data_IF_237374467411
#
_entry.id   IF_237374467411
#
_cell.length_a   1.000
_cell.length_b   1.000
_cell.length_c   1.000
_cell.angle_alpha   90.00
_cell.angle_beta   90.00
_cell.angle_gamma   90.00
#
_symmetry.space_group_name_H-M   'P 1'
#
loop_
_entity.id
_entity.type
_entity.pdbx_description
1 polymer ?
#
# COMPACT_ATOMS: atom_id res chain seq x y z
N UNK A 1 33.75 -44.84 95.54
CA UNK A 1 34.69 -44.22 95.05
C UNK A 1 33.47 -44.55 93.44
N UNK A 2 32.75 -43.67 93.32
CA UNK A 2 32.65 -42.41 92.69
C UNK A 2 33.37 -42.44 91.02
N UNK A 3 31.84 -42.60 90.27
CA UNK A 3 31.51 -41.44 89.62
C UNK A 3 32.11 -40.76 88.92
N UNK A 4 31.46 -40.89 87.63
CA UNK A 4 31.80 -40.29 86.05
C UNK A 4 30.13 -40.61 85.03
N UNK A 5 29.26 -39.77 85.08
CA UNK A 5 28.30 -39.54 83.95
C UNK A 5 28.97 -38.68 83.59
N UNK A 6 29.28 -39.10 82.25
CA UNK A 6 29.31 -37.43 81.31
C UNK A 6 28.21 -37.62 80.02
N UNK A 7 26.62 -36.67 80.38
CA UNK A 7 25.74 -37.08 79.95
C UNK A 7 26.30 -35.70 78.73
N UNK A 8 26.74 -36.20 77.31
CA UNK A 8 26.94 -35.63 76.32
C UNK A 8 25.99 -35.98 75.47
N UNK A 9 24.84 -34.86 75.27
CA UNK A 9 23.55 -34.74 74.70
C UNK A 9 23.96 -33.82 73.25
N UNK A 10 24.84 -34.26 72.51
CA UNK A 10 24.90 -33.67 71.47
C UNK A 10 23.93 -34.03 69.90
N UNK A 11 23.13 -33.72 69.95
CA UNK A 11 22.10 -33.54 69.08
C UNK A 11 22.38 -34.49 67.29
N UNK A 12 21.79 -35.71 67.08
CA UNK A 12 22.00 -36.16 65.83
C UNK A 12 21.74 -35.19 64.80
N UNK A 13 22.85 -34.13 64.63
CA UNK A 13 22.93 -33.78 63.05
C UNK A 13 23.47 -34.99 62.17
N UNK A 14 22.45 -35.03 61.71
CA UNK A 14 22.19 -36.33 60.16
C UNK A 14 23.32 -36.19 59.28
N UNK A 15 24.20 -36.59 59.37
CA UNK A 15 25.83 -36.49 58.28
C UNK A 15 24.79 -37.04 56.83
N UNK A 16 24.19 -36.45 56.30
CA UNK A 16 23.60 -37.00 55.03
C UNK A 16 24.53 -36.61 53.96
N UNK A 17 24.79 -37.51 53.32
CA UNK A 17 25.80 -37.35 52.38
C UNK A 17 24.48 -36.24 50.92
N UNK A 18 25.52 -35.28 50.71
CA UNK A 18 24.13 -34.19 49.56
C UNK A 18 25.31 -34.96 48.12
N UNK A 19 24.60 -35.50 47.67
CA UNK A 19 24.90 -36.55 45.90
C UNK A 19 25.57 -34.85 45.32
N UNK A 20 26.50 -34.89 44.41
CA UNK A 20 27.08 -33.95 44.03
C UNK A 20 26.42 -33.14 42.66
N UNK A 21 25.19 -33.64 42.35
CA UNK A 21 24.12 -32.77 41.60
C UNK A 21 22.98 -32.12 42.30
N UNK A 22 23.03 -32.34 43.56
CA UNK A 22 22.42 -31.08 45.10
C UNK A 22 23.29 -30.28 45.49
N UNK A 23 24.48 -30.83 45.42
CA UNK A 23 25.45 -29.54 45.55
C UNK A 23 24.80 -28.06 45.24
N UNK A 24 24.30 -27.28 46.19
CA UNK A 24 24.14 -25.98 46.18
C UNK A 24 25.70 -25.09 46.71
N UNK A 25 26.21 -24.77 45.30
CA UNK A 25 27.77 -24.14 45.57
C UNK A 25 27.25 -22.45 46.07
N UNK A 26 25.89 -21.48 45.76
CA UNK A 26 25.59 -20.27 46.01
C UNK A 26 24.28 -20.25 46.71
N UNK A 27 24.30 -18.99 47.27
CA UNK A 27 23.12 -19.01 48.31
C UNK A 27 21.89 -18.57 47.65
N UNK A 28 20.58 -18.61 47.69
CA UNK A 28 19.80 -17.81 46.76
C UNK A 28 19.55 -15.91 47.15
N UNK A 29 19.26 -15.83 45.79
CA UNK A 29 19.26 -14.59 46.24
C UNK A 29 18.70 -13.59 46.99
N UNK A 30 17.76 -13.69 47.34
CA UNK A 30 17.03 -13.36 48.69
C UNK A 30 17.97 -13.29 49.78
N UNK A 31 18.83 -14.25 50.31
CA UNK A 31 19.46 -14.74 51.15
C UNK A 31 20.78 -13.10 50.90
N UNK A 32 20.99 -12.84 50.12
CA UNK A 32 22.08 -11.95 49.83
C UNK A 32 21.65 -10.54 49.78
N UNK A 33 20.63 -10.07 49.35
CA UNK A 33 19.81 -8.98 49.27
C UNK A 33 18.87 -8.67 50.02
N UNK A 34 17.91 -9.40 50.64
CA UNK A 34 17.31 -9.22 52.09
C UNK A 34 15.54 -9.23 51.49
N UNK A 35 14.58 -8.93 51.95
CA UNK A 35 13.26 -9.42 51.86
C UNK A 35 12.42 -8.02 51.22
N UNK A 36 13.34 -7.02 51.23
CA UNK A 36 12.88 -5.05 51.09
C UNK A 36 13.19 -5.63 49.07
N UNK A 37 13.87 -5.88 48.13
CA UNK A 37 14.34 -6.04 47.42
C UNK A 37 13.64 -7.40 46.56
N UNK A 38 13.12 -6.79 45.10
CA UNK A 38 12.59 -7.79 44.34
C UNK A 38 13.41 -8.23 43.35
N UNK A 39 13.89 -9.64 43.46
CA UNK A 39 14.86 -10.29 42.58
C UNK A 39 14.03 -11.13 41.61
N UNK A 40 14.21 -10.42 40.27
CA UNK A 40 13.38 -10.98 39.26
C UNK A 40 14.69 -11.99 38.39
N UNK A 41 14.33 -12.91 38.07
CA UNK A 41 15.22 -13.68 36.67
C UNK A 41 13.97 -14.33 35.61
N UNK A 42 14.66 -12.53 34.49
CA UNK A 42 14.49 -13.24 33.26
C UNK A 42 15.14 -14.15 32.03
N UNK A 43 14.74 -15.09 31.82
CA UNK A 43 15.63 -16.09 31.20
C UNK A 43 15.52 -15.94 29.72
N UNK A 44 14.51 -15.30 29.14
CA UNK A 44 14.22 -14.92 27.72
C UNK A 44 14.02 -13.35 27.51
N UNK A 45 13.85 -13.13 26.33
CA UNK A 45 13.37 -11.95 26.11
C UNK A 45 11.96 -11.57 25.91
N UNK A 46 11.21 -10.67 26.23
CA UNK A 46 10.34 -10.20 26.34
C UNK A 46 9.45 -10.06 25.08
N UNK A 47 10.13 -9.75 24.17
CA UNK A 47 9.81 -8.87 22.79
C UNK A 47 10.83 -9.56 21.56
N UNK A 48 10.20 -9.92 20.56
CA UNK A 48 10.98 -11.18 19.36
C UNK A 48 11.90 -9.96 18.72
N UNK A 49 12.84 -10.51 18.22
CA UNK A 49 13.57 -9.00 17.72
C UNK A 49 13.08 -8.73 16.09
N UNK A 50 11.96 -9.88 15.63
CA UNK A 50 11.31 -8.97 14.21
C UNK A 50 10.39 -8.13 14.96
N UNK A 51 10.40 -7.81 16.09
CA UNK A 51 9.28 -6.44 16.64
C UNK A 51 10.39 -5.23 16.61
N UNK A 52 10.16 -4.57 16.07
CA UNK A 52 11.10 -3.13 16.78
C UNK A 52 10.51 -2.49 17.72
N UNK A 53 11.57 -1.99 19.03
CA UNK A 53 11.57 -1.12 20.00
C UNK A 53 10.69 -0.46 19.70
N UNK A 54 10.28 0.80 18.94
CA UNK A 54 9.78 2.32 18.17
C UNK A 54 9.05 2.07 17.25
N UNK A 55 7.97 1.60 17.25
CA UNK A 55 6.79 1.21 16.08
C UNK A 55 7.15 2.40 15.01
N UNK A 56 7.43 2.19 13.30
CA UNK A 56 7.67 2.89 12.92
C UNK A 56 6.21 3.56 12.54
N UNK A 57 5.90 4.80 11.79
CA UNK A 57 4.31 5.29 11.56
C UNK A 57 4.15 4.90 10.44
N UNK A 58 3.37 3.23 10.08
CA UNK A 58 3.30 2.50 9.16
C UNK A 58 1.51 3.57 8.81
N UNK A 59 1.77 4.43 7.23
CA UNK A 59 0.43 5.05 6.84
C UNK A 59 0.31 3.68 5.65
N UNK A 60 -1.05 3.23 6.20
CA UNK A 60 -2.02 2.15 5.22
C UNK A 60 -2.47 2.82 4.03
N UNK A 61 -1.91 2.81 3.11
CA UNK A 61 -2.80 3.59 1.65
C UNK A 61 -2.88 2.44 0.73
N UNK A 62 -4.38 1.97 0.67
CA UNK A 62 -4.63 0.72 -0.07
C UNK A 62 -5.01 1.30 -1.41
N UNK A 63 -5.62 2.55 -1.53
CA UNK A 63 -5.57 2.97 -2.93
C UNK A 63 -4.40 4.01 -3.41
N UNK A 64 -4.10 4.33 -4.51
CA UNK A 64 -3.90 5.40 -5.03
C UNK A 64 -4.65 6.86 -4.73
N UNK A 65 -4.85 7.49 -3.53
CA UNK A 65 -5.78 8.93 -3.89
C UNK A 65 -4.66 9.83 -3.53
N UNK A 66 -4.87 10.50 -4.68
CA UNK A 66 -3.64 12.18 -4.56
C UNK A 66 -4.89 13.04 -3.54
N UNK A 67 -4.16 13.98 -2.75
CA UNK A 67 -4.46 14.47 -1.87
C UNK A 67 -4.66 16.15 -2.49
N UNK A 68 -4.05 16.11 -3.61
CA UNK A 68 -3.76 17.65 -4.37
C UNK A 68 -4.50 17.68 -5.68
N UNK A 69 -5.50 18.29 -5.74
CA UNK A 69 -6.03 18.59 -6.71
C UNK A 69 -5.60 18.90 -8.13
N UNK A 70 -5.22 18.02 -9.34
CA UNK A 70 -4.26 18.76 -10.25
C UNK A 70 -4.95 19.62 -10.63
N UNK A 71 -3.96 20.17 -11.98
CA UNK A 71 -4.70 21.31 -12.51
C UNK A 71 -5.27 20.65 -13.89
N UNK A 72 -6.57 21.38 -14.29
CA UNK A 72 -7.46 20.96 -15.38
C UNK A 72 -7.47 21.99 -15.84
N UNK A 73 -7.51 22.08 -17.50
CA UNK A 73 -7.67 23.43 -18.72
C UNK A 73 -8.64 24.07 -18.38
N UNK A 74 -10.23 23.41 -17.72
CA UNK A 74 -11.08 24.30 -16.99
C UNK A 74 -10.74 24.76 -15.92
N UNK A 75 -12.13 25.70 -15.40
CA UNK A 75 -12.20 26.18 -14.03
C UNK A 75 -12.97 25.35 -13.75
N UNK A 76 -13.27 25.20 -11.82
CA UNK A 76 -13.82 24.05 -11.04
C UNK A 76 -15.12 25.09 -11.10
N UNK A 77 -14.97 26.86 -11.26
CA UNK A 77 -16.44 27.25 -10.87
C UNK A 77 -17.81 26.83 -12.13
N UNK A 78 -16.68 27.04 -13.73
CA UNK A 78 -17.34 26.29 -14.78
C UNK A 78 -17.98 25.03 -14.46
N UNK A 79 -17.27 23.81 -13.57
CA UNK A 79 -17.56 22.84 -13.84
C UNK A 79 -18.88 22.60 -12.89
N UNK A 80 -18.97 23.71 -11.86
CA UNK A 80 -19.95 23.81 -10.87
C UNK A 80 -21.24 24.57 -11.51
N UNK A 81 -21.12 25.36 -12.60
CA UNK A 81 -22.41 26.22 -13.01
C UNK A 81 -22.67 25.25 -13.84
N UNK A 82 -22.15 24.29 -14.75
CA UNK A 82 -22.76 23.19 -15.57
C UNK A 82 -23.49 21.94 -14.87
N UNK A 83 -23.32 21.70 -13.57
CA UNK A 83 -23.90 21.07 -12.80
C UNK A 83 -25.52 20.99 -12.24
N UNK A 84 -24.94 22.37 -12.35
CA UNK A 84 -26.59 23.23 -12.18
C UNK A 84 -27.83 22.93 -13.06
N UNK A 85 -27.51 22.88 -14.24
CA UNK A 85 -28.03 22.62 -16.05
C UNK A 85 -28.47 21.13 -16.02
N UNK A 86 -29.05 20.28 -15.83
CA UNK A 86 -29.09 18.73 -15.96
C UNK A 86 -29.01 18.74 -17.33
N UNK A 87 -29.73 19.53 -18.31
CA UNK A 87 -29.76 19.43 -19.88
C UNK A 87 -28.34 19.07 -20.34
N UNK A 88 -26.86 19.55 -19.72
CA UNK A 88 -25.97 19.74 -19.77
C UNK A 88 -25.08 18.51 -19.33
N UNK A 89 -25.61 17.68 -18.86
CA UNK A 89 -25.05 16.62 -17.78
C UNK A 89 -25.37 15.61 -18.42
N UNK A 90 -24.41 14.69 -18.89
CA UNK A 90 -24.71 12.97 -19.24
C UNK A 90 -23.75 12.47 -18.71
N UNK A 91 -24.76 11.01 -17.94
CA UNK A 91 -24.49 10.05 -17.09
C UNK A 91 -23.85 8.85 -17.87
N UNK A 92 -22.33 8.62 -18.15
CA UNK A 92 -22.14 7.62 -19.17
C UNK A 92 -21.27 6.42 -18.19
N UNK A 93 -21.81 4.93 -18.97
CA UNK A 93 -20.79 3.62 -18.35
C UNK A 93 -20.55 3.33 -19.30
N UNK A 94 -19.18 3.12 -19.12
CA UNK A 94 -18.22 2.43 -20.12
C UNK A 94 -18.23 1.14 -19.68
N UNK A 95 -19.06 0.23 -20.54
CA UNK A 95 -18.93 -1.48 -20.41
C UNK A 95 -18.37 -2.22 -21.65
N UNK A 96 -17.70 -3.49 -21.20
CA UNK A 96 -17.02 -4.00 -22.26
C UNK A 96 -16.24 -5.10 -21.65
N UNK A 97 -16.17 -5.95 -22.70
CA UNK A 97 -15.32 -7.34 -21.95
C UNK A 97 -14.00 -7.01 -21.42
N UNK A 98 -13.24 -8.03 -20.96
CA UNK A 98 -12.51 -8.10 -19.80
C UNK A 98 -11.01 -7.80 -21.18
N UNK A 99 -10.30 -6.77 -20.45
CA UNK A 99 -9.06 -6.06 -21.52
C UNK A 99 -9.00 -5.41 -22.55
N UNK A 100 -10.73 -4.77 -22.83
CA UNK A 100 -11.15 -3.86 -24.15
C UNK A 100 -10.56 -2.58 -23.74
N UNK A 101 -9.56 -2.10 -23.17
CA UNK A 101 -8.86 -0.97 -23.19
C UNK A 101 -10.19 -0.11 -22.21
N UNK A 102 -11.22 -0.44 -21.66
CA UNK A 102 -12.53 0.69 -20.68
C UNK A 102 -11.72 1.65 -19.99
N UNK A 103 -10.44 1.00 -19.26
CA UNK A 103 -9.65 2.05 -18.62
C UNK A 103 -8.60 2.69 -19.14
N UNK A 104 -8.09 2.37 -19.79
CA UNK A 104 -7.34 2.97 -21.42
C UNK A 104 -7.66 4.10 -22.09
N UNK A 105 -9.17 3.86 -22.38
CA UNK A 105 -10.34 4.74 -23.16
C UNK A 105 -10.59 6.74 -21.62
N UNK A 106 -10.49 5.82 -20.61
CA UNK A 106 -10.48 6.73 -19.43
C UNK A 106 -9.44 7.43 -19.45
N UNK A 107 -8.31 7.42 -19.30
CA UNK A 107 -6.93 7.26 -19.02
C UNK A 107 -6.60 8.74 -20.15
N UNK A 108 -7.10 8.36 -21.32
CA UNK A 108 -6.61 9.17 -22.61
C UNK A 108 -7.84 10.42 -22.55
N UNK A 109 -8.78 10.32 -21.87
CA UNK A 109 -9.26 11.44 -21.26
C UNK A 109 -9.60 12.70 -20.32
N UNK A 110 -8.93 11.75 -19.43
CA UNK A 110 -8.10 12.32 -17.89
C UNK A 110 -6.75 12.92 -18.84
N UNK A 111 -5.96 12.16 -19.42
CA UNK A 111 -4.52 13.12 -20.12
C UNK A 111 -5.48 14.21 -21.04
N UNK A 112 -5.81 14.36 -21.86
CA UNK A 112 -6.80 15.36 -22.47
C UNK A 112 -7.20 16.71 -21.59
N UNK A 113 -7.62 16.65 -20.39
CA UNK A 113 -8.26 17.34 -19.81
C UNK A 113 -7.26 18.30 -18.78
N UNK A 114 -6.54 17.04 -18.26
CA UNK A 114 -5.25 17.60 -17.14
C UNK A 114 -3.69 17.34 -18.04
N UNK A 115 -3.46 19.02 -17.99
CA UNK A 115 -2.27 18.87 -18.79
C UNK A 115 -0.77 18.96 -18.18
N UNK A 116 -1.05 18.29 -16.66
CA UNK A 116 -0.17 17.77 -16.25
C UNK A 116 0.54 16.25 -16.46
N UNK A 117 -0.47 15.93 -16.73
CA UNK A 117 -0.27 14.35 -17.34
C UNK A 117 0.08 14.65 -18.88
N UNK A 118 -0.51 15.59 -19.63
CA UNK A 118 -0.03 15.86 -21.22
C UNK A 118 1.04 15.46 -21.61
N UNK A 119 2.28 16.23 -20.96
CA UNK A 119 3.97 15.89 -20.91
C UNK A 119 4.29 14.30 -21.27
N UNK A 120 3.62 14.42 -20.36
CA UNK A 120 4.78 12.58 -20.48
C UNK A 120 4.65 11.70 -21.77
N UNK A 121 2.96 11.73 -22.49
CA UNK A 121 2.86 11.87 -23.71
C UNK A 121 3.43 12.41 -24.96
N UNK A 122 3.43 13.21 -25.28
CA UNK A 122 3.96 13.68 -26.42
C UNK A 122 5.28 13.58 -26.11
N UNK A 123 6.40 13.81 -25.05
CA UNK A 123 7.82 13.76 -25.06
C UNK A 123 7.88 11.93 -26.17
N UNK A 124 7.23 11.48 -25.99
CA UNK A 124 7.55 9.66 -26.65
C UNK A 124 6.79 10.09 -27.92
N UNK A 125 6.16 10.69 -28.91
CA UNK A 125 5.78 10.95 -29.96
C UNK A 125 6.30 12.07 -30.44
N UNK A 126 6.88 12.75 -29.89
CA UNK A 126 8.15 13.94 -30.53
C UNK A 126 9.41 13.41 -30.83
N UNK A 127 9.89 12.32 -30.09
CA UNK A 127 11.31 11.33 -30.01
C UNK A 127 10.88 10.56 -31.01
N UNK A 128 9.86 10.15 -31.68
CA UNK A 128 9.91 9.42 -32.69
C UNK A 128 9.42 10.47 -33.96
N UNK A 129 9.33 11.35 -33.72
CA UNK A 129 9.36 12.68 -34.97
C UNK A 129 10.67 13.22 -35.58
N UNK A 130 11.51 13.20 -34.38
CA UNK A 130 12.69 14.26 -34.78
C UNK A 130 13.76 13.06 -35.45
N UNK A 131 13.16 11.44 -35.49
CA UNK A 131 14.31 10.72 -36.20
C UNK A 131 13.87 10.53 -37.52
N UNK A 132 12.70 11.01 -37.80
CA UNK A 132 12.16 10.99 -39.05
C UNK A 132 12.81 12.05 -40.25
N UNK A 133 13.47 12.96 -39.96
CA UNK A 133 14.01 13.93 -41.04
C UNK A 133 14.67 13.49 -41.91
N UNK A 134 15.50 11.73 -41.54
CA UNK A 134 16.39 11.20 -42.55
C UNK A 134 15.56 10.47 -44.04
N UNK A 135 14.95 11.22 -45.06
CA UNK A 135 14.89 10.55 -46.65
C UNK A 135 14.01 9.13 -46.29
N UNK A 136 13.09 9.28 -46.70
CA UNK A 136 12.18 7.87 -47.20
C UNK A 136 11.68 7.16 -46.95
N UNK A 137 10.27 6.83 -46.02
CA UNK A 137 9.27 6.00 -45.67
C UNK A 137 7.86 6.21 -47.10
N UNK A 138 7.60 5.96 -47.90
CA UNK A 138 6.90 5.67 -48.66
C UNK A 138 6.00 4.10 -48.63
N UNK A 139 6.65 3.33 -48.18
CA UNK A 139 6.50 2.17 -48.00
C UNK A 139 6.61 1.41 -46.23
N UNK A 140 5.18 0.44 -46.03
CA UNK A 140 5.35 -0.18 -45.07
C UNK A 140 4.49 0.58 -43.76
N UNK A 141 3.35 0.93 -44.26
CA UNK A 141 2.15 1.05 -43.42
C UNK A 141 1.09 0.00 -43.00
N UNK A 142 2.01 -1.07 -43.05
CA UNK A 142 1.49 -2.75 -42.47
C UNK A 142 2.55 -3.45 -41.73
N UNK A 143 1.86 -2.86 -40.80
CA UNK A 143 1.93 -3.91 -39.37
C UNK A 143 1.36 -3.26 -37.89
N UNK A 144 0.36 -3.87 -37.50
CA UNK A 144 0.20 -4.24 -36.08
C UNK A 144 0.14 -2.79 -35.13
N UNK A 145 -0.70 -2.28 -35.41
CA UNK A 145 -1.88 -1.50 -34.40
C UNK A 145 -2.97 -2.47 -34.34
N UNK A 146 -3.26 -2.98 -33.05
CA UNK A 146 -4.46 -4.16 -32.54
C UNK A 146 -5.48 -3.05 -32.73
N UNK A 147 -6.13 -3.26 -33.71
CA UNK A 147 -7.81 -3.26 -34.08
C UNK A 147 -8.50 -2.29 -32.80
N UNK A 148 -8.49 -0.91 -32.87
CA UNK A 148 -9.40 -0.40 -32.31
C UNK A 148 -10.42 -0.01 -33.26
N UNK A 149 -12.03 -0.66 -32.91
CA UNK A 149 -12.99 -0.87 -34.23
C UNK A 149 -13.52 0.69 -33.70
N UNK A 150 -12.91 1.31 -34.48
CA UNK A 150 -14.17 3.22 -34.63
C UNK A 150 -15.01 2.44 -36.17
N UNK A 151 -15.74 1.65 -35.96
CA UNK A 151 -16.56 1.40 -37.31
C UNK A 151 -17.29 3.07 -36.88
N UNK A 152 -17.57 3.42 -38.15
CA UNK A 152 -18.29 4.46 -39.26
C UNK A 152 -20.05 3.79 -38.91
N UNK A 153 -20.42 4.70 -37.64
CA UNK A 153 -21.56 4.66 -37.53
C UNK A 153 -22.14 6.05 -37.11
N UNK A 154 -21.67 7.08 -37.08
CA UNK A 154 -22.48 8.61 -36.56
C UNK A 154 -21.91 9.67 -37.64
N UNK A 155 -22.90 9.23 -38.63
CA UNK A 155 -22.65 9.99 -39.59
C UNK A 155 -23.99 9.80 -40.37
N UNK A 156 -25.33 9.48 -39.38
CA UNK A 156 -26.80 9.67 -40.08
C UNK A 156 -27.58 9.72 -38.88
N UNK A 157 -27.43 10.76 -38.73
CA UNK A 157 -28.38 11.23 -37.43
C UNK A 157 -28.84 12.80 -37.69
N UNK A 158 -28.44 13.67 -39.03
CA UNK A 158 -28.39 14.95 -39.05
C UNK A 158 -29.43 15.19 -39.94
N UNK A 159 -30.78 14.12 -40.33
CA UNK A 159 -31.12 14.57 -41.75
C UNK A 159 -32.94 14.10 -40.87
N UNK A 160 -33.81 14.23 -39.91
CA UNK A 160 -34.81 13.72 -39.76
C UNK A 160 -35.42 14.40 -38.64
N UNK A 161 -35.32 16.21 -38.82
CA UNK A 161 -35.92 16.76 -37.71
C UNK A 161 -36.35 18.17 -38.67
N UNK A 162 -36.41 18.24 -39.80
CA UNK A 162 -36.61 19.15 -40.86
C UNK A 162 -37.97 19.10 -41.65
N UNK A 163 -38.64 17.88 -41.38
CA UNK A 163 -39.80 17.53 -42.60
C UNK A 163 -41.44 17.61 -41.75
N UNK A 164 -41.24 18.42 -40.74
CA UNK A 164 -42.66 18.55 -39.87
C UNK A 164 -43.28 19.95 -39.65
N UNK A 165 -42.53 20.98 -40.56
CA UNK A 165 -43.64 22.43 -40.15
C UNK A 165 -42.97 22.57 -41.58
N UNK A 166 -44.38 22.41 -42.42
CA UNK A 166 -45.01 22.85 -43.70
C UNK A 166 -45.53 22.22 -43.96
N UNK A 167 -47.38 22.03 -43.22
CA UNK A 167 -48.68 22.37 -44.07
C UNK A 167 -49.42 22.55 -43.01
#
# INVERSE_FOLDING_TARGET
VEEGDDDDDEGIASQAVVLHEDKQYYPAPEDVYGPDVETIVHEEDAQPLTQPIIQPIKVKKFRLVEKNLPKTVYDLQFLTDLQDEPSLVRNIALVGHLHHGKSTFMDCLVHQTHPEFRSVFLFLLHAQSVLSSGQLFSFLLHAKLPKMCFTKKLLRARHIALSSLVH
#
